data_IF_606171711029
#
_entry.id   IF_606171711029
#
_cell.length_a   1.000
_cell.length_b   1.000
_cell.length_c   1.000
_cell.angle_alpha   90.00
_cell.angle_beta   90.00
_cell.angle_gamma   90.00
#
_symmetry.space_group_name_H-M   'P 1'
#
loop_
_entity.id
_entity.type
_entity.pdbx_description
1 polymer ?
#
# COMPACT_ATOMS: atom_id res chain seq x y z
N UNK A 1 17.58 -27.40 52.23
CA UNK A 1 17.59 -27.64 50.71
C UNK A 1 15.89 -27.01 50.02
N UNK A 2 16.27 -25.63 49.87
CA UNK A 2 15.06 -24.44 49.05
C UNK A 2 15.70 -23.32 48.01
N UNK A 3 16.95 -23.74 47.51
CA UNK A 3 17.32 -22.74 46.73
C UNK A 3 17.69 -22.87 45.37
N UNK A 4 17.12 -24.42 44.72
CA UNK A 4 17.14 -24.70 43.38
C UNK A 4 15.79 -24.53 42.20
N UNK A 5 15.08 -23.90 42.73
CA UNK A 5 13.58 -23.82 42.18
C UNK A 5 13.96 -22.81 41.57
N UNK A 6 14.20 -21.20 41.94
CA UNK A 6 14.27 -20.17 41.21
C UNK A 6 14.84 -20.16 39.65
N UNK A 7 15.79 -20.62 39.90
CA UNK A 7 16.69 -20.75 38.57
C UNK A 7 15.96 -21.51 37.27
N UNK A 8 15.52 -22.27 37.87
CA UNK A 8 14.97 -23.28 36.30
C UNK A 8 13.65 -22.71 35.96
N UNK A 9 12.87 -21.87 36.97
CA UNK A 9 11.68 -20.72 36.44
C UNK A 9 12.74 -19.43 35.80
N UNK A 10 13.64 -19.09 35.95
CA UNK A 10 14.01 -18.17 35.06
C UNK A 10 14.88 -18.41 33.71
N UNK A 11 15.05 -20.31 33.84
CA UNK A 11 15.82 -20.60 32.25
C UNK A 11 14.67 -20.58 31.23
N UNK A 12 13.07 -20.48 32.07
CA UNK A 12 12.07 -21.46 30.92
C UNK A 12 11.35 -19.79 30.07
N UNK A 13 11.66 -18.99 30.52
CA UNK A 13 11.88 -17.66 29.86
C UNK A 13 12.54 -17.08 28.89
N UNK A 14 13.68 -17.83 28.73
CA UNK A 14 14.56 -17.40 27.41
C UNK A 14 14.37 -18.46 26.13
N UNK A 15 13.37 -19.39 26.52
CA UNK A 15 13.15 -19.76 24.79
C UNK A 15 12.27 -18.78 24.34
N UNK A 16 13.18 -17.74 23.74
CA UNK A 16 12.55 -16.26 22.78
C UNK A 16 12.70 -17.55 21.43
N UNK A 17 11.62 -17.77 20.72
CA UNK A 17 11.53 -18.47 19.85
C UNK A 17 11.58 -17.40 18.36
N UNK A 18 13.04 -16.95 18.26
CA UNK A 18 13.38 -16.21 17.11
C UNK A 18 12.93 -17.33 16.18
N UNK A 19 12.02 -17.46 15.79
CA UNK A 19 11.22 -17.86 14.86
C UNK A 19 11.85 -16.16 13.48
N UNK A 20 13.06 -16.29 13.20
CA UNK A 20 13.25 -15.71 12.45
C UNK A 20 12.31 -15.51 10.88
N UNK A 21 11.64 -14.75 11.00
CA UNK A 21 10.77 -14.07 10.23
C UNK A 21 11.88 -14.03 8.75
N UNK A 22 11.73 -15.10 7.84
CA UNK A 22 13.02 -14.86 6.94
C UNK A 22 12.74 -13.69 6.42
N UNK A 23 13.22 -12.77 6.32
CA UNK A 23 13.39 -11.18 5.53
C UNK A 23 12.84 -11.22 4.82
N UNK A 24 11.80 -11.14 3.66
CA UNK A 24 11.63 -11.22 2.28
C UNK A 24 11.81 -10.38 1.83
N UNK A 25 13.63 -10.91 0.83
CA UNK A 25 14.20 -9.99 -0.18
C UNK A 25 13.91 -10.25 -1.55
N UNK A 26 14.09 -9.40 -2.36
CA UNK A 26 13.16 -9.73 -3.51
C UNK A 26 14.57 -8.57 -4.24
N UNK A 27 14.55 -9.01 -5.72
CA UNK A 27 15.38 -8.25 -6.37
C UNK A 27 14.75 -6.95 -6.90
N UNK A 28 15.51 -6.15 -7.01
CA UNK A 28 15.17 -4.69 -6.57
C UNK A 28 15.86 -3.71 -7.27
N UNK A 29 15.42 -2.18 -7.14
CA UNK A 29 16.54 -1.16 -7.21
C UNK A 29 15.64 -0.33 -6.77
N UNK A 30 16.58 0.95 -6.22
CA UNK A 30 15.97 2.27 -5.93
C UNK A 30 16.62 3.52 -6.21
N UNK A 31 16.01 4.38 -6.83
CA UNK A 31 16.72 5.58 -7.25
C UNK A 31 16.38 7.11 -5.82
N UNK A 32 17.68 7.31 -5.47
CA UNK A 32 17.66 8.31 -4.59
C UNK A 32 17.04 9.65 -5.22
N UNK A 33 17.13 10.63 -4.23
CA UNK A 33 16.42 11.69 -4.76
C UNK A 33 17.70 12.34 -5.63
N UNK A 34 18.42 12.85 -5.28
CA UNK A 34 20.40 12.84 -6.49
C UNK A 34 20.53 12.10 -7.83
N UNK A 35 19.24 11.02 -7.94
CA UNK A 35 19.60 10.26 -9.22
C UNK A 35 20.63 9.00 -9.16
N UNK A 36 21.05 8.82 -7.72
CA UNK A 36 21.72 7.98 -7.74
C UNK A 36 21.14 6.69 -7.91
N UNK A 37 21.51 5.74 -8.63
CA UNK A 37 20.88 4.40 -8.25
C UNK A 37 21.41 2.98 -7.41
N UNK A 38 21.07 2.74 -6.97
CA UNK A 38 21.13 1.56 -6.06
C UNK A 38 20.46 -0.18 -6.24
N UNK A 39 21.34 -0.67 -6.93
CA UNK A 39 20.57 -2.23 -7.54
C UNK A 39 20.66 -2.83 -6.03
N UNK A 40 19.95 -4.00 -6.02
CA UNK A 40 20.02 -4.70 -4.73
C UNK A 40 18.97 -5.56 -4.47
N UNK A 41 18.98 -6.18 -3.40
CA UNK A 41 17.63 -7.07 -2.63
C UNK A 41 16.94 -6.27 -1.90
N UNK A 42 16.03 -5.86 -1.69
CA UNK A 42 14.90 -5.03 -1.08
C UNK A 42 13.90 -5.60 -0.15
N UNK A 43 13.60 -5.60 0.69
CA UNK A 43 12.81 -5.90 1.72
C UNK A 43 11.17 -6.25 1.52
N UNK A 44 10.57 -6.97 1.49
CA UNK A 44 9.09 -6.81 0.88
C UNK A 44 8.27 -7.21 2.64
N UNK A 45 7.50 -5.92 2.49
CA UNK A 45 6.48 -6.41 3.94
C UNK A 45 5.00 -6.76 3.49
N UNK A 46 4.91 -7.73 3.19
CA UNK A 46 3.74 -8.25 2.80
C UNK A 46 2.44 -8.37 3.81
N UNK A 47 2.70 -8.39 4.40
CA UNK A 47 1.80 -8.59 5.97
C UNK A 47 1.40 -7.04 6.16
N UNK A 48 2.55 -6.25 6.00
CA UNK A 48 2.85 -4.62 6.67
C UNK A 48 2.77 -3.63 5.84
N UNK A 49 2.22 -3.95 4.50
CA UNK A 49 2.29 -3.05 3.42
C UNK A 49 2.58 -1.44 3.53
N UNK A 50 2.49 -1.08 5.15
CA UNK A 50 2.85 0.73 5.00
C UNK A 50 3.92 0.69 5.45
N UNK A 51 4.33 -0.42 5.56
CA UNK A 51 6.30 0.01 5.98
C UNK A 51 7.25 0.14 4.19
N UNK A 52 6.34 -0.52 3.51
CA UNK A 52 7.06 -0.16 2.31
C UNK A 52 6.43 1.34 1.52
N UNK A 53 5.72 1.83 2.11
CA UNK A 53 5.04 3.22 2.01
C UNK A 53 6.51 4.48 2.94
N UNK A 54 7.19 3.54 3.99
CA UNK A 54 7.48 5.18 4.60
C UNK A 54 9.09 4.65 4.58
N UNK A 55 9.40 3.20 4.42
CA UNK A 55 11.06 2.99 3.95
C UNK A 55 10.67 1.67 3.22
N UNK A 56 12.25 1.55 2.92
CA UNK A 56 12.82 -0.26 2.80
C UNK A 56 14.24 -0.31 3.12
N UNK A 57 14.41 -1.67 3.19
CA UNK A 57 15.80 -1.96 3.41
C UNK A 57 16.15 -2.85 2.40
N UNK A 58 17.32 -2.60 1.98
CA UNK A 58 18.13 -2.37 0.84
C UNK A 58 19.62 -3.27 0.97
N UNK A 59 19.73 -4.41 0.05
CA UNK A 59 21.05 -5.07 0.29
C UNK A 59 22.08 -5.11 -1.40
N UNK A 60 22.81 -3.72 -0.79
CA UNK A 60 23.77 -3.29 -2.34
C UNK A 60 23.97 -5.07 -3.07
N UNK A 61 23.89 -5.01 -4.10
CA UNK A 61 24.33 -6.34 -5.18
C UNK A 61 25.92 -5.88 -5.30
N UNK A 62 26.08 -4.93 -5.32
CA UNK A 62 27.89 -5.44 -4.91
C UNK A 62 28.34 -5.72 -3.80
N UNK A 63 28.15 -5.42 -2.94
CA UNK A 63 28.19 -6.01 -1.06
C UNK A 63 28.01 -7.35 -1.28
N UNK A 64 26.54 -7.59 -1.98
CA UNK A 64 26.75 -9.02 -1.82
C UNK A 64 27.26 -9.89 -2.49
N UNK A 65 27.13 -9.27 -3.46
CA UNK A 65 28.62 -10.04 -4.71
C UNK A 65 30.10 -10.53 -3.80
N UNK A 66 30.72 -8.86 -2.92
CA UNK A 66 31.49 -9.41 -2.10
C UNK A 66 31.97 -10.55 -1.10
N UNK A 67 30.89 -10.41 -0.58
CA UNK A 67 30.69 -11.32 0.87
C UNK A 67 30.32 -12.60 0.17
N UNK A 68 31.38 -13.64 0.26
CA UNK A 68 30.63 -15.26 -0.01
C UNK A 68 29.60 -15.96 0.95
N UNK A 69 29.69 -15.10 2.45
CA UNK A 69 28.67 -15.72 3.19
C UNK A 69 27.62 -14.87 3.01
N UNK A 70 27.46 -14.06 1.94
CA UNK A 70 26.07 -13.26 2.16
C UNK A 70 25.01 -12.50 3.15
N UNK A 71 26.32 -12.62 4.29
CA UNK A 71 25.70 -11.74 5.28
C UNK A 71 26.13 -10.23 5.67
N UNK A 72 25.44 -9.72 4.32
CA UNK A 72 25.14 -8.27 4.46
C UNK A 72 24.25 -7.54 5.27
N UNK A 73 24.57 -6.82 6.01
CA UNK A 73 24.08 -5.65 6.47
C UNK A 73 22.57 -4.78 5.20
N UNK A 74 21.38 -4.63 5.54
CA UNK A 74 20.52 -4.22 5.14
C UNK A 74 20.83 -2.77 5.22
N UNK A 75 20.57 -1.88 4.59
CA UNK A 75 20.78 0.11 4.84
C UNK A 75 19.32 0.27 4.56
N UNK A 76 18.80 0.90 5.72
CA UNK A 76 17.57 1.53 5.61
C UNK A 76 17.56 2.99 4.60
N UNK A 77 16.32 2.91 3.72
CA UNK A 77 15.95 4.33 2.72
C UNK A 77 14.89 4.82 3.18
N UNK A 78 14.37 5.87 3.89
CA UNK A 78 13.17 6.56 3.84
C UNK A 78 12.87 6.87 2.56
N UNK A 79 11.41 7.25 2.83
CA UNK A 79 10.40 8.01 2.08
C UNK A 79 11.27 9.43 1.60
N UNK A 80 12.08 10.16 2.48
CA UNK A 80 12.66 11.43 2.50
C UNK A 80 13.73 11.20 1.21
N UNK A 81 14.16 10.42 1.16
CA UNK A 81 15.39 10.01 0.67
C UNK A 81 15.44 9.89 -0.86
N UNK A 82 13.97 8.83 -1.11
CA UNK A 82 13.79 8.17 -2.03
C UNK A 82 13.10 8.77 -3.11
N UNK A 83 13.24 8.62 -4.73
CA UNK A 83 12.74 9.28 -5.53
C UNK A 83 12.00 8.20 -5.98
N UNK A 84 11.65 6.60 -5.76
CA UNK A 84 10.83 5.72 -6.78
C UNK A 84 12.25 4.54 -6.47
N UNK A 85 11.24 2.83 -6.26
CA UNK A 85 12.28 2.01 -5.93
C UNK A 85 11.17 1.28 -7.17
N UNK A 86 11.93 0.00 -7.33
CA UNK A 86 11.46 -1.03 -8.25
C UNK A 86 11.70 -2.69 -7.44
N UNK A 87 10.59 -3.00 -7.11
CA UNK A 87 11.20 -4.71 -6.63
C UNK A 87 9.77 -5.76 -7.55
N UNK A 88 11.03 -6.34 -8.50
CA UNK A 88 9.95 -7.37 -8.80
C UNK A 88 9.92 -6.91 -9.93
N UNK A 89 8.30 -6.87 -10.32
CA UNK A 89 7.27 -6.25 -10.98
C UNK A 89 6.51 -4.85 -10.77
N UNK A 90 6.80 -4.65 -9.29
CA UNK A 90 5.71 -3.80 -8.46
C UNK A 90 6.74 -2.44 -8.66
N UNK A 91 6.21 -1.35 -9.00
CA UNK A 91 7.04 -0.06 -9.07
C UNK A 91 6.43 0.87 -7.72
N UNK A 92 7.04 1.31 -7.18
CA UNK A 92 6.49 2.85 -5.79
C UNK A 92 7.20 3.89 -6.10
N UNK A 93 6.62 5.44 -6.16
CA UNK A 93 6.87 6.33 -6.66
C UNK A 93 6.03 7.37 -5.42
N UNK A 94 7.68 8.45 -4.72
CA UNK A 94 7.17 9.12 -3.70
C UNK A 94 6.07 10.04 -4.50
N UNK A 95 4.79 9.93 -3.82
CA UNK A 95 3.70 11.03 -3.79
C UNK A 95 3.29 10.97 -2.62
N UNK A 96 3.01 13.40 -2.50
CA UNK A 96 3.00 13.55 -1.80
C UNK A 96 1.73 14.06 -1.65
N UNK A 97 0.87 12.89 0.12
CA UNK A 97 -0.94 12.56 0.28
C UNK A 97 -0.78 13.26 1.92
N UNK A 98 -1.75 13.69 1.70
CA UNK A 98 -2.20 13.99 3.24
C UNK A 98 -3.78 12.94 3.57
N UNK A 99 -3.59 12.00 4.10
CA UNK A 99 -5.20 11.25 4.84
C UNK A 99 -5.63 12.61 5.83
N UNK A 100 -6.60 13.07 5.70
CA UNK A 100 -7.25 13.77 6.49
C UNK A 100 -8.38 12.84 7.45
N UNK A 101 -8.59 11.41 7.26
CA UNK A 101 -9.39 11.02 7.99
C UNK A 101 -8.62 10.10 9.27
N UNK A 102 -6.80 10.24 9.19
CA UNK A 102 -6.14 9.82 9.77
C UNK A 102 -5.07 10.64 9.93
N UNK A 103 -5.37 11.48 10.32
CA UNK A 103 -4.19 12.60 10.25
C UNK A 103 -3.30 12.17 11.78
N UNK A 104 -2.47 11.51 12.23
CA UNK A 104 -1.69 11.15 12.75
C UNK A 104 -0.43 12.15 13.10
N UNK A 105 -0.44 12.35 14.32
CA UNK A 105 0.58 13.80 14.81
C UNK A 105 2.21 13.65 14.21
N UNK A 106 2.59 12.65 13.69
CA UNK A 106 3.71 11.99 12.31
C UNK A 106 3.71 12.29 11.42
N UNK A 107 2.36 13.03 10.70
CA UNK A 107 2.13 13.97 10.03
C UNK A 107 2.48 15.43 10.16
N UNK A 108 3.25 15.97 10.85
CA UNK A 108 3.86 16.88 10.72
C UNK A 108 5.83 16.57 10.30
N UNK A 109 6.06 15.44 9.74
CA UNK A 109 6.86 14.99 8.54
C UNK A 109 6.53 15.59 7.38
N UNK A 110 7.24 15.34 6.60
CA UNK A 110 6.85 14.76 5.14
C UNK A 110 5.71 13.87 4.79
N UNK A 111 4.45 14.86 4.35
CA UNK A 111 3.24 13.39 4.21
C UNK A 111 3.76 13.10 2.69
N UNK A 112 5.33 12.69 2.32
CA UNK A 112 5.73 11.86 1.20
C UNK A 112 5.56 10.43 1.46
N UNK A 113 4.97 9.59 0.70
CA UNK A 113 5.07 8.30 0.59
C UNK A 113 5.40 7.63 -0.55
N UNK A 114 6.37 6.05 -0.37
CA UNK A 114 6.53 5.15 -1.72
C UNK A 114 5.18 4.55 -1.93
N UNK A 115 4.58 5.39 -2.64
CA UNK A 115 3.22 4.83 -3.20
C UNK A 115 3.09 3.38 -4.83
N UNK A 116 2.57 2.09 -4.22
CA UNK A 116 2.51 1.34 -5.45
C UNK A 116 1.88 1.83 -6.62
N UNK A 117 2.63 2.11 -7.68
CA UNK A 117 1.98 2.16 -8.89
C UNK A 117 0.93 1.13 -9.31
N UNK A 118 -0.41 1.61 -9.96
CA UNK A 118 -1.07 0.89 -10.20
C UNK A 118 -1.53 1.32 -12.11
N UNK A 119 -1.51 2.35 -12.34
CA UNK A 119 -1.42 2.85 -13.86
C UNK A 119 -0.93 4.17 -13.94
N UNK A 120 -0.57 4.50 -15.10
CA UNK A 120 0.48 5.91 -15.27
C UNK A 120 -0.06 6.09 -16.74
N UNK A 121 -0.56 7.79 -16.79
CA UNK A 121 -0.57 8.19 -18.00
C UNK A 121 -1.55 9.24 -17.71
N UNK A 122 -2.96 9.61 -18.58
CA UNK A 122 -3.72 11.01 -18.23
C UNK A 122 -4.63 10.85 -16.99
N UNK A 123 -4.41 9.31 -16.39
CA UNK A 123 -4.80 9.14 -15.22
C UNK A 123 -3.83 8.19 -14.29
N UNK A 124 -3.25 8.90 -13.13
CA UNK A 124 -2.12 8.55 -12.50
C UNK A 124 -3.09 7.93 -11.45
N UNK A 125 -2.64 6.43 -11.00
CA UNK A 125 -3.48 5.67 -9.84
C UNK A 125 -2.64 5.29 -9.02
N UNK A 126 -2.34 4.94 -8.13
CA UNK A 126 -1.79 4.96 -6.99
C UNK A 126 -2.47 4.07 -5.61
N UNK A 127 -1.49 2.86 -4.48
CA UNK A 127 -2.29 2.48 -3.69
C UNK A 127 -1.69 2.66 -2.20
N UNK A 128 -2.52 3.36 -1.39
CA UNK A 128 -2.11 3.47 0.16
C UNK A 128 -3.31 2.86 0.90
N UNK A 129 -2.19 2.49 1.95
CA UNK A 129 -2.53 1.61 2.87
C UNK A 129 -2.33 3.14 4.48
N UNK A 130 -3.30 3.43 4.73
CA UNK A 130 -3.43 3.55 6.41
C UNK A 130 -2.39 3.33 7.32
N UNK A 131 -2.34 4.18 8.06
CA UNK A 131 -0.60 3.63 8.99
C UNK A 131 -1.34 3.57 9.84
N UNK A 132 -0.96 2.24 10.76
CA UNK A 132 -1.02 1.35 12.33
C UNK A 132 -0.76 3.16 12.87
N UNK A 133 -1.73 2.86 14.42
CA UNK A 133 -1.16 4.10 15.46
C UNK A 133 -0.25 3.83 15.66
N UNK A 134 1.03 5.26 15.83
CA UNK A 134 2.57 4.50 17.06
C UNK A 134 2.33 4.22 18.65
N UNK A 135 1.58 4.96 18.93
CA UNK A 135 1.15 4.14 20.45
C UNK A 135 -0.40 3.60 20.71
N UNK A 136 -0.82 3.53 21.30
CA UNK A 136 -2.10 2.88 21.93
C UNK A 136 -1.76 2.85 23.78
N UNK A 137 -2.66 3.63 23.98
CA UNK A 137 -2.44 3.17 25.67
C UNK A 137 -4.06 2.72 25.67
N UNK A 138 -4.45 1.79 26.98
CA UNK A 138 -5.31 0.77 27.10
C UNK A 138 -5.21 0.42 28.74
N UNK A 139 -6.34 0.38 29.02
CA UNK A 139 -6.44 -0.13 30.59
C UNK A 139 -7.55 -1.52 30.27
N UNK A 140 -7.86 -2.07 29.52
CA UNK A 140 -7.71 -3.23 29.30
C UNK A 140 -6.67 -4.67 29.90
N UNK A 141 -7.50 -5.94 29.48
CA UNK A 141 -6.51 -6.95 29.85
C UNK A 141 -5.67 -6.92 28.21
N UNK A 142 -4.91 -7.37 28.91
CA UNK A 142 -3.63 -7.94 27.68
C UNK A 142 -4.45 -8.37 26.54
N UNK A 143 -4.98 -9.77 26.91
CA UNK A 143 -5.51 -10.31 25.63
C UNK A 143 -6.70 -9.94 24.96
N UNK A 144 -7.44 -8.61 25.40
CA UNK A 144 -8.31 -7.88 24.79
C UNK A 144 -7.05 -6.66 24.28
N UNK A 145 -6.12 -6.27 24.57
CA UNK A 145 -5.49 -5.51 24.06
C UNK A 145 -5.10 -6.29 22.17
N UNK A 146 -4.48 -7.45 22.88
CA UNK A 146 -3.59 -8.33 21.75
C UNK A 146 -4.94 -8.28 20.61
N UNK A 147 -6.32 -8.74 20.88
CA UNK A 147 -7.17 -8.80 20.03
C UNK A 147 -7.33 -7.88 19.24
N UNK A 148 -7.70 -6.85 19.91
CA UNK A 148 -7.96 -5.27 19.30
C UNK A 148 -6.60 -4.70 18.54
N UNK A 149 -5.38 -5.18 18.86
CA UNK A 149 -4.03 -4.93 17.45
C UNK A 149 -4.27 -5.52 16.68
N UNK A 150 -4.73 -7.04 16.52
CA UNK A 150 -5.21 -7.48 15.36
C UNK A 150 -6.16 -6.93 14.70
N UNK A 151 -7.56 -7.17 15.13
CA UNK A 151 -8.46 -6.46 14.39
C UNK A 151 -8.05 -4.82 13.78
N UNK A 152 -7.30 -3.95 14.60
CA UNK A 152 -6.78 -2.86 14.18
C UNK A 152 -6.53 -3.68 12.62
N UNK A 153 -5.52 -4.12 12.90
CA UNK A 153 -4.28 -4.46 11.74
C UNK A 153 -5.35 -5.25 10.47
N UNK A 154 -5.96 -5.73 10.75
CA UNK A 154 -7.33 -6.19 9.24
C UNK A 154 -7.56 -5.76 8.91
N UNK A 155 -8.30 -4.25 9.67
CA UNK A 155 -9.18 -3.40 9.24
C UNK A 155 -8.18 -2.41 8.34
N UNK A 156 -7.02 -2.39 8.78
CA UNK A 156 -6.18 -1.79 7.75
C UNK A 156 -5.76 -2.22 6.85
N UNK A 157 -5.46 -2.93 6.58
CA UNK A 157 -5.26 -4.14 5.60
C UNK A 157 -6.89 -4.19 3.97
N UNK A 158 -7.79 -4.17 4.86
CA UNK A 158 -8.89 -3.31 4.40
C UNK A 158 -9.00 -2.48 3.77
N UNK A 159 -8.83 -1.71 4.37
CA UNK A 159 -9.39 0.12 4.28
C UNK A 159 -8.19 0.48 3.42
N UNK A 160 -7.98 -0.07 2.34
CA UNK A 160 -6.71 0.52 1.66
C UNK A 160 -7.38 1.46 0.48
N UNK A 161 -6.49 2.43 0.04
CA UNK A 161 -7.14 3.79 -0.90
C UNK A 161 -6.67 3.31 -1.95
N UNK A 162 -7.36 3.47 -2.84
CA UNK A 162 -6.73 3.83 -4.79
C UNK A 162 -6.67 5.20 -5.07
N UNK A 163 -5.48 5.14 -4.85
CA UNK A 163 -5.64 7.90 -4.66
C UNK A 163 -5.69 7.33 -6.51
N UNK A 164 -6.34 8.15 -7.00
CA UNK A 164 -6.40 8.94 -8.13
C UNK A 164 -5.57 10.31 -8.26
N UNK A 165 -5.13 10.45 -9.93
CA UNK A 165 -5.07 12.01 -10.03
C UNK A 165 -5.21 11.87 -11.66
N UNK A 166 -6.28 12.50 -11.86
CA UNK A 166 -6.22 12.61 -13.67
C UNK A 166 -5.88 14.36 -14.08
N UNK A 167 -5.01 14.10 -14.80
CA UNK A 167 -4.33 15.68 -15.89
C UNK A 167 -3.55 16.48 -14.52
N UNK A 168 -3.37 17.33 -14.47
CA UNK A 168 -2.78 18.53 -13.66
C UNK A 168 -3.90 18.56 -12.49
N UNK A 169 -4.63 17.20 -11.85
CA UNK A 169 -5.48 17.92 -10.44
C UNK A 169 -4.50 17.82 -9.52
N UNK A 170 -4.64 18.93 -8.57
CA UNK A 170 -3.75 18.77 -7.62
C UNK A 170 -4.06 18.09 -6.67
N UNK A 171 -5.19 17.06 -6.47
CA UNK A 171 -5.31 16.31 -5.31
C UNK A 171 -5.69 15.16 -6.00
N UNK A 172 -5.02 14.43 -4.95
CA UNK A 172 -5.60 12.35 -5.22
C UNK A 172 -6.88 12.40 -4.52
N UNK A 173 -7.61 11.59 -5.45
CA UNK A 173 -8.87 11.12 -4.53
C UNK A 173 -9.04 9.68 -4.44
N UNK A 174 -9.38 9.10 -3.56
CA UNK A 174 -9.89 7.73 -3.79
C UNK A 174 -11.09 7.68 -4.47
N UNK A 175 -10.73 6.39 -5.12
CA UNK A 175 -11.64 6.07 -6.85
C UNK A 175 -12.85 4.95 -6.46
N UNK A 176 -13.07 4.55 -4.65
CA UNK A 176 -14.07 3.70 -4.20
C UNK A 176 -14.70 4.90 -3.86
N UNK A 177 -14.40 6.08 -3.21
CA UNK A 177 -15.54 6.86 -2.63
C UNK A 177 -15.52 7.99 -3.70
N UNK A 178 -15.06 7.74 -4.75
CA UNK A 178 -15.86 8.95 -6.06
C UNK A 178 -16.62 8.13 -7.18
N UNK A 179 -17.34 8.94 -7.90
CA UNK A 179 -17.62 8.60 -9.34
C UNK A 179 -16.80 8.75 -10.21
N UNK A 180 -16.17 7.11 -10.67
CA UNK A 180 -15.21 7.04 -11.67
C UNK A 180 -15.58 7.12 -13.01
N UNK A 181 -17.06 7.34 -13.19
CA UNK A 181 -17.45 8.00 -14.56
C UNK A 181 -17.34 9.21 -15.11
N UNK A 182 -17.13 9.95 -14.00
CA UNK A 182 -16.45 11.21 -14.41
C UNK A 182 -15.24 11.23 -15.27
N UNK A 183 -14.31 10.16 -14.83
CA UNK A 183 -12.93 10.40 -14.70
C UNK A 183 -12.89 9.78 -16.79
N UNK A 184 -14.21 9.05 -16.78
CA UNK A 184 -13.92 8.19 -18.45
C UNK A 184 -15.28 9.23 -19.16
N UNK A 185 -15.65 10.72 -19.04
CA UNK A 185 -17.06 11.30 -19.40
C UNK A 185 -16.16 11.83 -20.88
N UNK A 186 -15.28 11.90 -21.46
CA UNK A 186 -14.05 12.26 -22.14
C UNK A 186 -13.58 11.51 -23.18
N UNK A 187 -13.68 9.92 -22.88
CA UNK A 187 -13.57 8.93 -23.65
C UNK A 187 -15.08 8.01 -23.77
N UNK A 188 -15.83 8.49 -24.38
CA UNK A 188 -17.08 7.49 -24.39
C UNK A 188 -17.20 6.41 -24.45
N UNK A 189 -15.97 5.47 -25.49
CA UNK A 189 -16.07 4.15 -25.37
C UNK A 189 -15.22 3.02 -24.34
N UNK A 190 -14.69 4.02 -23.66
CA UNK A 190 -13.84 3.40 -22.20
C UNK A 190 -15.23 3.82 -21.17
N UNK A 191 -16.31 4.87 -21.26
CA UNK A 191 -17.00 4.88 -20.50
C UNK A 191 -18.05 3.52 -20.25
N UNK A 192 -18.45 3.79 -22.08
CA UNK A 192 -19.69 2.40 -22.35
C UNK A 192 -19.21 1.23 -21.64
N UNK A 193 -18.15 0.65 -22.25
CA UNK A 193 -17.52 -0.38 -21.93
C UNK A 193 -17.74 -1.07 -20.20
N UNK A 194 -17.06 0.47 -19.83
CA UNK A 194 -16.64 0.47 -17.86
C UNK A 194 -18.48 0.81 -17.12
N UNK A 195 -19.69 0.78 -17.95
CA UNK A 195 -20.78 0.86 -17.74
C UNK A 195 -21.26 -0.57 -17.99
N UNK A 196 -21.25 -1.09 -19.05
CA UNK A 196 -21.54 -2.37 -19.28
C UNK A 196 -20.97 -3.98 -18.56
N UNK A 197 -19.90 -3.45 -17.81
CA UNK A 197 -19.17 -4.30 -16.99
C UNK A 197 -17.72 -4.78 -17.67
N UNK A 198 -17.63 -4.66 -18.71
CA UNK A 198 -16.62 -5.04 -19.59
C UNK A 198 -15.27 -4.89 -19.44
N UNK A 199 -14.70 -4.33 -17.56
CA UNK A 199 -13.36 -4.76 -17.22
C UNK A 199 -13.67 -6.05 -16.34
N UNK A 200 -14.69 -6.70 -16.54
CA UNK A 200 -15.10 -7.05 -14.76
C UNK A 200 -15.73 -6.45 -13.75
N UNK A 201 -15.66 -5.52 -13.58
CA UNK A 201 -16.65 -4.56 -12.84
C UNK A 201 -18.19 -4.86 -12.98
N UNK A 202 -19.01 -4.99 -11.79
CA UNK A 202 -20.45 -5.19 -11.92
C UNK A 202 -21.19 -4.19 -12.80
N UNK A 203 -22.24 -4.12 -13.56
CA UNK A 203 -22.56 -3.65 -14.68
C UNK A 203 -23.39 -1.99 -14.11
N UNK A 204 -23.33 -0.90 -13.99
CA UNK A 204 -24.38 0.32 -13.70
C UNK A 204 -25.20 0.41 -14.64
N UNK A 205 -25.88 -0.80 -14.20
CA UNK A 205 -27.37 -0.07 -14.69
C UNK A 205 -27.97 1.46 -14.22
N UNK A 206 -28.76 2.41 -15.16
CA UNK A 206 -29.46 3.44 -14.83
C UNK A 206 -30.66 3.30 -14.04
N UNK A 207 -31.16 2.36 -14.26
CA UNK A 207 -32.71 2.35 -13.74
C UNK A 207 -32.47 1.22 -12.35
N UNK A 208 -31.67 1.24 -11.86
CA UNK A 208 -31.95 0.58 -10.03
C UNK A 208 -32.47 1.50 -9.32
N UNK A 209 -33.57 0.73 -8.78
CA UNK A 209 -34.58 1.52 -8.02
C UNK A 209 -33.93 1.59 -6.75
N UNK A 210 -34.77 2.50 -5.69
CA UNK A 210 -34.19 3.34 -4.72
C UNK A 210 -33.09 2.50 -3.96
N UNK A 211 -34.49 0.91 -3.31
CA UNK A 211 -33.22 -0.40 -2.51
C UNK A 211 -32.41 -1.22 -3.56
N UNK A 212 -32.13 -0.86 -4.80
CA UNK A 212 -30.80 -1.41 -5.61
C UNK A 212 -30.08 -0.51 -5.86
N UNK A 213 -30.40 0.91 -5.36
CA UNK A 213 -29.12 1.94 -5.35
C UNK A 213 -28.96 1.95 -4.14
N UNK A 214 -29.62 1.86 -3.05
CA UNK A 214 -29.33 1.32 -1.75
C UNK A 214 -28.33 0.45 -1.67
N UNK A 215 -28.91 -0.62 -1.99
CA UNK A 215 -28.00 -1.86 -1.83
C UNK A 215 -26.48 -1.70 -2.49
N UNK A 216 -26.24 -0.74 -3.94
CA UNK A 216 -25.48 -0.27 -4.42
C UNK A 216 -24.29 0.23 -3.60
N UNK A 217 -24.85 1.21 -3.26
CA UNK A 217 -23.69 1.96 -2.12
C UNK A 217 -23.45 1.34 -0.99
N UNK A 218 -23.94 0.26 -0.33
CA UNK A 218 -23.59 -0.63 0.73
C UNK A 218 -22.36 -1.82 -0.04
N UNK A 219 -23.02 -1.75 -0.93
CA UNK A 219 -21.57 -2.85 -1.83
C UNK A 219 -21.03 -2.09 -2.07
N UNK A 220 -20.47 -1.10 -2.25
CA UNK A 220 -19.29 -0.24 -3.01
C UNK A 220 -18.25 0.22 -1.97
N UNK A 221 -18.75 0.10 -0.95
CA UNK A 221 -17.44 0.68 0.08
C UNK A 221 -16.62 -1.24 0.44
N UNK A 222 -17.57 -2.14 0.26
CA UNK A 222 -16.85 -3.47 0.63
C UNK A 222 -16.27 -4.62 0.09
N UNK A 223 -16.81 -4.23 -1.82
CA UNK A 223 -16.85 -4.54 -2.68
C UNK A 223 -15.73 -3.84 -3.86
N UNK A 224 -15.52 -2.89 -3.76
CA UNK A 224 -14.73 -2.14 -4.71
C UNK A 224 -13.27 -2.41 -4.54
N UNK A 225 -12.95 -2.48 -3.21
CA UNK A 225 -11.26 -3.07 -3.02
C UNK A 225 -11.18 -4.10 -3.55
N UNK A 226 -11.88 -5.03 -3.75
CA UNK A 226 -12.22 -6.39 -4.37
C UNK A 226 -12.21 -6.26 -5.84
N UNK A 227 -12.50 -5.01 -6.15
CA UNK A 227 -12.95 -5.31 -8.30
C UNK A 227 -11.90 -4.14 -8.57
N UNK A 228 -10.63 -3.91 -7.62
CA UNK A 228 -9.60 -3.10 -7.92
C UNK A 228 -9.00 -3.24 -9.37
N UNK A 229 -9.15 -4.48 -9.49
CA UNK A 229 -8.27 -4.76 -11.40
C UNK A 229 -9.05 -4.64 -12.12
N UNK A 230 -10.69 -4.68 -12.03
CA UNK A 230 -10.94 -4.20 -13.35
C UNK A 230 -11.16 -2.88 -13.12
N UNK A 231 -11.09 -1.62 -12.13
CA UNK A 231 -11.29 -0.55 -12.25
C UNK A 231 -9.79 0.01 -12.84
N UNK A 232 -8.68 -0.32 -12.54
CA UNK A 232 -7.18 -0.38 -13.28
C UNK A 232 -7.15 -1.20 -14.55
N UNK A 233 -7.72 -1.95 -15.06
CA UNK A 233 -7.84 -2.26 -16.17
C UNK A 233 -8.72 -1.11 -16.91
N UNK A 234 -9.89 -0.26 -16.51
CA UNK A 234 -10.69 0.51 -17.31
C UNK A 234 -9.59 1.77 -17.74
N UNK A 235 -8.67 2.49 -15.88
CA UNK A 235 -8.09 3.43 -16.35
C UNK A 235 -6.88 2.77 -17.23
N UNK A 236 -6.08 2.01 -17.10
CA UNK A 236 -5.45 1.52 -18.61
C UNK A 236 -5.73 1.82 -19.71
N UNK A 237 -7.23 1.68 -20.12
CA UNK A 237 -7.72 1.01 -21.23
C UNK A 237 -7.76 2.86 -21.54
N UNK A 238 -8.28 3.71 -20.88
CA UNK A 238 -8.67 5.40 -20.52
C UNK A 238 -6.99 5.65 -21.16
N UNK A 239 -6.28 4.98 -20.26
CA UNK A 239 -4.66 6.04 -20.52
C UNK A 239 -3.97 5.71 -22.13
N UNK A 240 -4.52 4.67 -22.40
CA UNK A 240 -4.07 3.98 -23.70
C UNK A 240 -4.49 4.83 -24.80
N UNK A 241 -5.92 5.27 -24.64
CA UNK A 241 -6.34 5.86 -25.84
C UNK A 241 -6.39 7.15 -25.73
N UNK A 242 -5.73 7.88 -24.66
CA UNK A 242 -5.58 9.20 -23.94
C UNK A 242 -4.20 9.95 -24.16
N UNK A 243 -3.24 8.40 -24.69
CA UNK A 243 -1.54 8.91 -24.77
C UNK A 243 -1.22 9.90 -25.20
N UNK A 244 -1.83 10.70 -26.30
CA UNK A 244 -1.13 11.21 -27.86
C UNK A 244 -1.56 12.67 -27.20
N UNK A 245 -2.16 13.31 -26.07
CA UNK A 245 -2.39 14.69 -25.41
C UNK A 245 -0.86 15.10 -25.11
N UNK A 246 -0.15 15.54 -25.68
CA UNK A 246 0.96 16.20 -25.06
C UNK A 246 0.36 17.48 -25.52
#
# INVERSE_FOLDING_TARGET
MKKNHLILICLCFLCVFNAKAQDNYQAGFAILNDGTRISGLISVYDTDPWFNQRFIYLKDSAAVAADPTKNVNAKKYTADELKYYKIGERTFTKIHYVDAENLQLKSLGSNDHLLEVLALGRINTYRFYPYPQDAFASLVSEEDVRQQIKRDHDNKLKSWKMLAQKGDDAKYRNVFDYDLQKYFEDTPEVLEKYQKGGYGNESISAKKGLAARMMSMAKKATYMPIQWESIVAAIKDYNQKNSAAK
#
